data_IF_208625863963
#
_entry.id   IF_208625863963
#
_cell.length_a   1.000
_cell.length_b   1.000
_cell.length_c   1.000
_cell.angle_alpha   90.00
_cell.angle_beta   90.00
_cell.angle_gamma   90.00
#
_symmetry.space_group_name_H-M   'P 1'
#
loop_
_entity.id
_entity.type
_entity.pdbx_description
1 polymer ?
#
# COMPACT_ATOMS: atom_id res chain seq x y z
N UNK A 1 -1.75 -14.65 28.78
CA UNK A 1 -0.86 -13.50 29.09
C UNK A 1 -0.48 -12.37 28.51
N UNK A 2 -1.42 -12.01 28.29
CA UNK A 2 -1.14 -10.40 27.80
C UNK A 2 -2.88 -9.64 28.87
N UNK A 3 -3.10 -9.70 29.26
CA UNK A 3 -4.40 -9.53 29.74
C UNK A 3 -4.05 -8.67 31.15
N UNK A 4 -3.71 -7.15 30.63
CA UNK A 4 -3.56 -5.90 31.54
C UNK A 4 -5.17 -6.28 32.15
N UNK A 5 -5.60 -6.10 33.48
CA UNK A 5 -6.73 -6.24 34.14
C UNK A 5 -7.40 -4.77 34.04
N UNK A 6 -6.24 -3.79 33.29
CA UNK A 6 -6.54 -2.38 33.58
C UNK A 6 -7.28 -1.90 32.37
N UNK A 7 -7.42 -2.41 31.17
CA UNK A 7 -7.93 -2.09 29.57
C UNK A 7 -9.10 -2.71 29.51
N UNK A 8 -9.43 -3.86 30.77
CA UNK A 8 -10.82 -4.46 30.62
C UNK A 8 -11.72 -3.81 31.19
N UNK A 9 -11.41 -3.16 32.46
CA UNK A 9 -12.30 -2.23 33.07
C UNK A 9 -12.66 -1.17 32.75
N UNK A 10 -11.93 -0.51 31.51
CA UNK A 10 -12.78 1.04 30.48
C UNK A 10 -13.19 0.48 29.65
N UNK A 11 -13.33 -0.17 29.37
CA UNK A 11 -14.10 -0.64 27.85
C UNK A 11 -14.56 -1.84 28.10
N UNK A 12 -16.01 -1.99 28.73
CA UNK A 12 -17.22 -2.84 28.33
C UNK A 12 -16.56 -3.87 27.30
N UNK A 13 -16.24 -4.98 28.05
CA UNK A 13 -16.12 -6.11 27.21
C UNK A 13 -15.92 -6.27 25.64
N UNK A 14 -15.33 -5.15 25.22
CA UNK A 14 -14.86 -4.98 23.57
C UNK A 14 -13.92 -5.67 23.29
N UNK A 15 -13.61 -6.24 22.33
CA UNK A 15 -12.52 -7.56 21.41
C UNK A 15 -11.15 -6.23 21.42
N UNK A 16 -11.13 -5.26 21.60
CA UNK A 16 -9.77 -4.42 21.62
C UNK A 16 -8.38 -4.67 22.30
N UNK A 17 -7.91 -5.25 21.66
CA UNK A 17 -6.58 -5.62 21.90
C UNK A 17 -5.60 -4.79 21.75
N UNK A 18 -4.36 -5.04 22.44
CA UNK A 18 -3.33 -4.17 22.37
C UNK A 18 -2.75 -4.34 20.41
N UNK A 19 -3.37 -4.60 20.05
CA UNK A 19 -3.07 -5.01 18.55
C UNK A 19 -3.54 -3.43 17.98
N UNK A 20 -4.23 -2.71 18.22
CA UNK A 20 -3.93 -1.20 18.07
C UNK A 20 -3.40 -0.32 18.26
N UNK A 21 -2.98 -0.24 19.32
CA UNK A 21 -1.65 0.69 19.60
C UNK A 21 -0.12 -0.33 19.06
N UNK A 22 -0.30 -1.37 18.70
CA UNK A 22 1.19 -2.11 18.13
C UNK A 22 0.76 -1.38 16.49
N UNK A 23 -0.12 -1.28 16.14
CA UNK A 23 -0.65 -1.11 14.61
C UNK A 23 -0.41 0.45 14.42
N UNK A 24 -0.64 1.17 15.36
CA UNK A 24 -0.76 2.90 15.71
C UNK A 24 0.97 3.21 15.32
N UNK A 25 1.80 1.97 16.66
CA UNK A 25 3.23 2.24 16.29
C UNK A 25 3.86 2.08 15.09
N UNK A 26 3.57 0.73 14.33
CA UNK A 26 3.88 0.52 13.11
C UNK A 26 3.78 1.70 11.88
N UNK A 27 2.67 2.47 12.17
CA UNK A 27 2.21 3.03 11.28
C UNK A 27 2.96 4.52 11.56
N UNK A 28 3.05 4.83 12.75
CA UNK A 28 4.31 5.69 13.06
C UNK A 28 5.57 5.50 12.76
N UNK A 29 6.15 3.94 13.27
CA UNK A 29 7.69 3.43 12.08
C UNK A 29 7.61 3.46 10.62
N UNK A 30 6.24 3.07 9.90
CA UNK A 30 6.54 3.23 8.76
C UNK A 30 6.64 4.44 8.39
N UNK A 31 5.44 5.50 8.99
CA UNK A 31 5.90 6.62 8.44
C UNK A 31 7.29 7.62 8.56
N UNK A 32 7.61 6.83 9.80
CA UNK A 32 9.33 7.28 9.97
C UNK A 32 10.20 6.82 9.07
N UNK A 33 10.26 5.54 9.01
CA UNK A 33 11.40 4.78 7.87
C UNK A 33 11.53 5.55 6.35
N UNK A 34 9.82 6.03 5.88
CA UNK A 34 9.30 6.08 4.74
C UNK A 34 9.79 7.48 4.59
N UNK A 35 9.76 8.30 5.27
CA UNK A 35 9.47 10.01 5.19
C UNK A 35 10.73 10.50 5.25
N UNK A 36 11.63 10.14 6.65
CA UNK A 36 12.64 10.63 7.36
C UNK A 36 14.05 10.16 7.38
N UNK A 37 13.84 8.78 6.86
CA UNK A 37 15.49 8.24 6.39
C UNK A 37 15.71 8.07 4.84
N UNK A 38 17.23 7.89 5.01
CA UNK A 38 17.96 8.03 3.68
C UNK A 38 17.37 7.20 3.02
N UNK A 39 17.37 6.02 3.87
CA UNK A 39 17.00 3.94 3.37
C UNK A 39 15.39 4.46 2.59
N UNK A 40 14.56 5.30 3.20
CA UNK A 40 13.25 5.23 2.62
C UNK A 40 13.51 6.41 0.77
N UNK A 41 14.11 7.15 0.68
CA UNK A 41 14.65 7.94 -0.24
C UNK A 41 15.07 6.98 -1.30
N UNK A 42 16.22 6.26 -0.68
CA UNK A 42 16.72 4.73 -1.59
C UNK A 42 15.69 4.35 -2.19
N UNK A 43 14.70 3.67 -1.39
CA UNK A 43 13.68 2.44 -1.55
C UNK A 43 13.49 3.24 -2.67
N UNK A 44 12.27 4.50 -2.45
CA UNK A 44 11.40 5.41 -3.25
C UNK A 44 12.52 5.43 -5.23
N UNK A 45 13.80 5.54 -4.90
CA UNK A 45 14.68 5.83 -6.36
C UNK A 45 14.53 4.69 -6.86
N UNK A 46 15.22 3.34 -6.20
CA UNK A 46 15.05 2.14 -6.72
C UNK A 46 13.92 1.52 -7.27
N UNK A 47 12.84 1.88 -6.57
CA UNK A 47 11.43 1.77 -6.98
C UNK A 47 11.28 2.31 -8.51
N UNK A 48 11.64 3.77 -8.87
CA UNK A 48 11.39 4.38 -10.39
C UNK A 48 12.57 3.82 -11.22
N UNK A 49 13.54 3.51 -10.85
CA UNK A 49 14.32 3.20 -12.31
C UNK A 49 15.89 2.53 -11.25
N UNK A 50 15.89 1.07 -11.21
CA UNK A 50 17.15 0.67 -10.94
C UNK A 50 18.36 1.22 -11.71
N UNK A 51 18.38 1.19 -12.52
CA UNK A 51 19.71 1.59 -13.18
C UNK A 51 20.02 3.03 -12.82
N UNK A 52 19.36 4.23 -13.00
CA UNK A 52 19.52 5.71 -12.53
C UNK A 52 19.56 5.61 -10.98
N UNK A 53 19.21 5.13 -10.02
CA UNK A 53 19.76 4.77 -8.78
C UNK A 53 20.79 4.53 -8.53
N UNK A 54 21.36 3.15 -9.71
CA UNK A 54 22.67 2.46 -9.55
C UNK A 54 23.57 4.02 -10.16
N UNK A 55 23.50 4.72 -11.12
CA UNK A 55 24.36 5.67 -11.88
C UNK A 55 24.23 6.97 -10.36
N UNK A 56 23.58 7.58 -9.41
CA UNK A 56 23.57 7.93 -8.45
C UNK A 56 24.17 7.36 -7.28
N UNK A 57 25.08 6.33 -7.09
CA UNK A 57 25.61 5.93 -6.43
C UNK A 57 24.86 5.20 -4.96
N UNK A 58 23.72 5.06 -5.31
CA UNK A 58 22.52 4.39 -4.49
C UNK A 58 23.21 2.34 -4.42
N UNK A 59 23.38 1.94 -3.61
CA UNK A 59 23.73 0.49 -3.48
C UNK A 59 22.40 -0.24 -3.36
N UNK A 60 21.95 -0.34 -4.63
CA UNK A 60 20.57 -1.05 -5.29
C UNK A 60 20.45 -2.71 -4.59
N UNK A 61 21.32 -3.34 -4.57
CA UNK A 61 20.93 -4.04 -3.65
C UNK A 61 20.40 -4.82 -2.29
N UNK A 62 21.84 -3.97 -2.20
CA UNK A 62 21.66 -3.47 -0.07
C UNK A 62 20.02 -3.24 0.04
N UNK A 63 19.22 -1.77 -1.00
CA UNK A 63 18.12 -1.52 -0.39
C UNK A 63 17.36 -2.81 -0.75
N UNK A 64 17.38 -3.64 -1.77
CA UNK A 64 16.13 -4.67 -2.22
C UNK A 64 15.97 -5.77 -0.83
N UNK A 65 17.62 -6.41 -0.68
CA UNK A 65 17.11 -7.08 0.36
C UNK A 65 16.86 -6.33 2.18
N UNK A 66 16.96 -5.12 2.35
CA UNK A 66 16.64 -4.34 3.43
C UNK A 66 14.94 -4.48 3.46
N UNK A 67 14.61 -3.82 2.18
CA UNK A 67 13.06 -4.11 2.09
C UNK A 67 12.66 -5.09 2.04
N UNK A 68 12.99 -6.51 1.64
CA UNK A 68 12.29 -7.66 1.73
C UNK A 68 12.30 -8.08 3.34
N UNK A 69 13.37 -7.55 4.13
CA UNK A 69 13.65 -7.80 5.06
C UNK A 69 12.26 -7.19 6.12
N UNK A 70 12.19 -5.92 5.97
CA UNK A 70 11.13 -5.09 6.83
C UNK A 70 10.21 -5.27 6.31
N UNK A 71 9.50 -5.95 5.59
CA UNK A 71 8.10 -6.16 5.39
C UNK A 71 8.11 -7.52 5.23
N UNK A 72 8.78 -8.62 5.23
CA UNK A 72 9.04 -9.97 6.33
C UNK A 72 8.32 -9.58 7.61
N UNK A 73 9.07 -9.10 7.57
CA UNK A 73 9.24 -8.63 10.10
C UNK A 73 7.67 -8.02 10.11
N UNK A 74 7.02 -6.82 9.00
CA UNK A 74 5.81 -6.60 9.06
C UNK A 74 4.81 -7.42 9.14
N UNK A 75 4.67 -8.19 8.16
CA UNK A 75 3.81 -9.24 7.35
C UNK A 75 3.87 -10.59 8.58
N UNK A 76 4.63 -10.39 9.37
CA UNK A 76 4.95 -11.59 10.42
C UNK A 76 4.25 -10.96 11.66
N UNK A 77 4.69 -9.99 11.94
CA UNK A 77 3.98 -8.82 13.02
C UNK A 77 2.72 -9.07 12.70
N UNK A 78 2.23 -8.34 11.69
CA UNK A 78 0.76 -8.49 11.78
C UNK A 78 -0.05 -9.65 11.60
N UNK A 79 0.66 -11.22 11.09
CA UNK A 79 -0.04 -12.25 11.53
C UNK A 79 -0.11 -12.43 12.87
N UNK A 80 0.89 -12.43 13.39
CA UNK A 80 0.54 -12.41 14.96
C UNK A 80 -0.57 -11.52 15.51
N UNK A 81 -0.70 -10.60 15.33
CA UNK A 81 -1.63 -9.46 15.96
C UNK A 81 -2.74 -10.59 15.52
N UNK A 82 -3.24 -11.17 14.20
CA UNK A 82 -4.30 -11.74 13.95
C UNK A 82 -4.62 -12.85 14.35
N UNK A 83 -3.66 -13.25 14.86
CA UNK A 83 -3.78 -14.90 15.10
C UNK A 83 -4.18 -14.24 16.70
N UNK A 84 -3.34 -13.92 17.39
CA UNK A 84 -3.68 -13.87 18.88
C UNK A 84 -4.67 -12.76 19.44
N UNK A 85 -5.43 -11.93 18.17
CA UNK A 85 -6.34 -10.93 18.92
C UNK A 85 -7.94 -11.55 17.93
N UNK A 86 -7.60 -11.81 17.20
CA UNK A 86 -9.22 -12.58 16.41
C UNK A 86 -9.88 -13.93 16.87
N UNK A 87 -8.99 -14.95 17.31
CA UNK A 87 -9.49 -16.09 17.59
C UNK A 87 -9.41 -17.06 19.08
N UNK A 88 -8.28 -16.66 19.55
CA UNK A 88 -7.84 -16.96 20.61
C UNK A 88 -7.38 -18.69 20.88
N UNK A 89 -8.15 -19.54 19.64
CA UNK A 89 -7.49 -20.76 19.40
C UNK A 89 -7.32 -20.33 17.92
N UNK A 90 -6.33 -21.80 17.55
CA UNK A 90 -5.97 -21.97 16.21
C UNK A 90 -7.32 -22.22 15.27
N UNK A 91 -7.55 -21.32 14.56
CA UNK A 91 -8.55 -21.51 13.18
C UNK A 91 -8.12 -22.54 12.05
N UNK A 92 -8.16 -23.42 11.78
CA UNK A 92 -8.07 -24.12 10.30
C UNK A 92 -8.35 -23.20 9.58
N UNK A 93 -7.77 -22.31 9.27
CA UNK A 93 -8.15 -21.80 7.72
C UNK A 93 -8.81 -22.30 6.52
N UNK A 94 -10.06 -22.44 6.64
CA UNK A 94 -10.56 -23.41 5.29
C UNK A 94 -10.27 -22.79 3.90
N UNK A 95 -10.23 -21.52 4.04
CA UNK A 95 -9.61 -20.74 3.08
C UNK A 95 -8.76 -19.46 3.16
N UNK A 96 -8.13 -19.07 2.10
CA UNK A 96 -6.98 -17.72 2.42
C UNK A 96 -8.45 -16.57 2.41
N UNK A 97 -7.82 -15.66 3.95
CA UNK A 97 -8.36 -14.43 4.23
C UNK A 97 -8.22 -13.70 2.79
N UNK A 98 -7.09 -13.95 1.73
CA UNK A 98 -6.60 -12.83 1.25
C UNK A 98 -6.01 -11.69 1.31
N UNK A 99 -5.58 -11.54 2.92
CA UNK A 99 -4.86 -9.88 3.19
C UNK A 99 -4.02 -9.68 2.06
N UNK A 100 -3.24 -10.46 1.79
CA UNK A 100 -2.32 -9.66 0.99
C UNK A 100 -2.76 -9.03 -0.47
N UNK A 101 -3.66 -9.54 -1.01
CA UNK A 101 -4.36 -8.94 -2.02
C UNK A 101 -5.10 -7.10 -1.19
N UNK A 102 -5.64 -7.47 -0.38
CA UNK A 102 -6.13 -6.55 0.32
C UNK A 102 -4.84 -5.53 0.58
N UNK A 103 -4.12 -5.81 1.13
CA UNK A 103 -2.73 -4.80 1.12
C UNK A 103 -2.17 -4.27 -0.05
N UNK A 104 -2.16 -4.87 -1.13
CA UNK A 104 -1.95 -3.85 -2.45
C UNK A 104 -2.82 -2.89 -2.75
N UNK A 105 -4.69 -3.05 -2.33
CA UNK A 105 -5.29 -2.80 -2.70
C UNK A 105 -5.31 -0.89 -2.21
N UNK A 106 -5.09 -1.50 -1.13
CA UNK A 106 -5.11 -0.54 0.08
C UNK A 106 -3.76 0.67 0.34
N UNK A 107 -2.37 0.10 -0.34
CA UNK A 107 -1.58 0.60 -0.74
C UNK A 107 -1.48 1.66 -2.04
N UNK A 108 -2.73 0.84 -3.00
CA UNK A 108 -2.95 1.65 -4.61
C UNK A 108 -3.49 2.94 -3.71
N UNK A 109 -4.57 2.72 -3.32
CA UNK A 109 -5.58 3.60 -2.50
C UNK A 109 -5.28 4.68 -1.79
N UNK A 110 -4.08 4.46 -0.97
CA UNK A 110 -3.34 5.12 -0.03
C UNK A 110 -2.28 6.31 -0.57
N UNK A 111 -2.24 5.86 -2.06
CA UNK A 111 -0.89 6.71 -3.10
C UNK A 111 0.60 6.59 -2.32
N UNK A 112 0.85 5.26 -1.50
CA UNK A 112 2.17 4.89 -1.27
C UNK A 112 2.34 6.14 0.20
N UNK A 113 1.53 6.51 0.38
CA UNK A 113 1.73 7.48 1.49
C UNK A 113 1.12 6.67 2.83
N UNK A 114 1.82 7.19 4.48
CA UNK A 114 1.46 6.66 5.27
C UNK A 114 0.13 7.07 6.25
N UNK A 115 0.06 8.40 5.77
CA UNK A 115 -1.50 8.71 6.35
C UNK A 115 -2.74 8.42 5.30
N UNK A 116 -2.67 8.43 3.83
CA UNK A 116 -3.26 7.59 2.77
C UNK A 116 -3.29 6.10 3.10
N UNK A 117 -2.39 5.29 3.12
CA UNK A 117 -2.53 3.67 4.02
C UNK A 117 -3.22 3.56 4.96
N UNK A 118 -3.35 4.45 5.84
CA UNK A 118 -3.64 4.30 7.75
C UNK A 118 -5.37 4.74 7.30
N UNK A 119 -5.64 5.47 6.64
CA UNK A 119 -7.31 5.92 5.92
C UNK A 119 -7.78 4.62 5.21
N UNK A 120 -6.83 4.28 4.04
CA UNK A 120 -7.59 3.46 3.51
C UNK A 120 -7.44 2.18 3.99
N UNK A 121 -6.93 1.30 4.78
CA UNK A 121 -6.55 0.64 5.45
C UNK A 121 -7.64 0.32 6.81
N UNK A 122 -8.36 1.50 7.40
CA UNK A 122 -9.35 1.89 8.38
C UNK A 122 -10.63 1.89 7.69
N UNK A 123 -10.62 1.59 6.36
CA UNK A 123 -11.88 1.50 5.40
C UNK A 123 -11.65 0.14 4.77
N UNK A 124 -11.04 -0.21 4.64
CA UNK A 124 -10.85 -2.05 4.10
C UNK A 124 -11.01 -2.76 5.17
N UNK A 125 -10.55 -2.20 6.75
CA UNK A 125 -10.79 -3.18 7.56
C UNK A 125 -12.89 -3.20 8.41
N UNK A 126 -12.91 -1.64 8.19
CA UNK A 126 -14.38 -1.98 8.53
C UNK A 126 -15.04 -2.24 7.57
N UNK A 127 -14.97 -2.50 6.24
CA UNK A 127 -15.52 -3.07 5.48
C UNK A 127 -15.37 -4.65 5.44
N UNK A 128 -14.15 -5.35 5.77
CA UNK A 128 -14.00 -6.80 5.94
C UNK A 128 -15.11 -6.79 7.22
N UNK A 129 -14.75 -6.41 8.26
CA UNK A 129 -15.81 -6.21 9.58
C UNK A 129 -17.25 -6.37 9.45
N UNK A 130 -18.24 -5.27 8.25
CA UNK A 130 -19.11 -5.04 8.00
C UNK A 130 -19.88 -6.24 7.30
N UNK A 131 -19.02 -7.10 6.44
CA UNK A 131 -19.11 -8.10 5.45
C UNK A 131 -20.04 -9.39 6.04
N UNK A 132 -19.41 -10.12 7.71
CA UNK A 132 -20.08 -10.73 7.79
C UNK A 132 -21.58 -10.36 9.05
N UNK A 133 -21.54 -9.28 9.48
CA UNK A 133 -22.62 -8.60 10.27
C UNK A 133 -23.58 -8.12 9.12
N UNK A 134 -23.37 -7.81 7.74
CA UNK A 134 -24.63 -8.09 7.12
C UNK A 134 -25.15 -8.93 7.02
N UNK A 135 -24.22 -9.81 6.42
CA UNK A 135 -24.61 -11.35 6.57
C UNK A 135 -25.97 -12.09 7.75
N UNK A 136 -25.79 -11.63 8.71
CA UNK A 136 -26.62 -11.79 9.88
C UNK A 136 -28.28 -11.48 9.53
N UNK A 137 -27.99 -9.78 8.32
CA UNK A 137 -29.19 -9.28 8.13
C UNK A 137 -30.02 -9.53 6.89
N UNK A 138 -29.82 -10.90 6.37
CA UNK A 138 -29.84 -11.55 4.62
C UNK A 138 -28.91 -10.76 3.91
N UNK A 139 -28.27 -9.92 4.04
CA UNK A 139 -27.71 -9.65 2.75
C UNK A 139 -26.28 -10.28 2.39
N UNK A 140 -26.21 -10.73 1.20
CA UNK A 140 -24.60 -11.31 0.76
C UNK A 140 -23.54 -11.09 1.19
N UNK A 141 -22.29 -11.48 1.60
CA UNK A 141 -20.96 -10.92 1.60
C UNK A 141 -20.40 -10.40 0.25
N UNK A 142 -21.16 -10.73 -0.87
CA UNK A 142 -20.53 -10.60 -2.06
C UNK A 142 -20.79 -8.97 -2.18
N UNK A 143 -21.62 -8.04 -1.56
CA UNK A 143 -21.70 -6.82 -1.91
C UNK A 143 -20.51 -6.23 -1.27
N UNK A 144 -19.83 -6.74 -0.15
CA UNK A 144 -18.77 -5.82 0.43
C UNK A 144 -17.73 -6.02 -0.79
N UNK A 145 -17.41 -7.69 -1.05
CA UNK A 145 -16.98 -7.97 -2.12
C UNK A 145 -16.77 -7.12 -3.52
N UNK A 146 -17.83 -6.54 -4.14
CA UNK A 146 -18.27 -5.77 -5.12
C UNK A 146 -18.01 -4.40 -5.16
N UNK A 147 -18.18 -3.70 -3.51
CA UNK A 147 -17.44 -2.85 -2.75
C UNK A 147 -15.66 -2.50 -3.29
N UNK A 148 -15.58 -2.70 -2.26
CA UNK A 148 -14.24 -3.24 -2.27
C UNK A 148 -13.77 -3.10 -3.27
N UNK A 149 -13.77 -3.94 -4.34
CA UNK A 149 -13.35 -4.31 -5.59
C UNK A 149 -13.71 -2.97 -6.68
N UNK A 150 -14.80 -2.58 -6.58
CA UNK A 150 -15.15 -1.22 -7.37
C UNK A 150 -14.38 0.17 -7.37
N UNK A 151 -14.04 0.06 -5.94
CA UNK A 151 -12.74 1.20 -5.86
C UNK A 151 -11.38 1.02 -6.30
N UNK A 152 -10.85 -0.27 -5.88
CA UNK A 152 -9.26 -0.53 -6.32
C UNK A 152 -9.45 -0.46 -7.59
N UNK A 153 -10.64 -0.90 -8.82
CA UNK A 153 -10.71 -0.79 -9.82
C UNK A 153 -10.56 0.52 -10.54
N UNK A 154 -11.57 2.02 -9.79
CA UNK A 154 -11.81 2.67 -9.86
C UNK A 154 -10.19 3.51 -9.80
N UNK A 155 -9.67 3.12 -9.05
CA UNK A 155 -8.08 4.10 -8.16
C UNK A 155 -7.18 3.44 -9.57
N UNK A 156 -6.67 1.76 -9.74
CA UNK A 156 -6.24 1.56 -10.97
C UNK A 156 -6.28 1.92 -11.79
N UNK A 157 -7.78 2.40 -12.57
CA UNK A 157 -7.59 3.04 -13.21
C UNK A 157 -7.37 4.32 -13.82
N UNK A 158 -8.09 5.11 -12.77
CA UNK A 158 -7.30 6.45 -12.79
C UNK A 158 -6.20 6.44 -13.07
N UNK A 159 -5.45 5.23 -12.44
CA UNK A 159 -3.58 5.54 -12.89
C UNK A 159 -2.85 5.17 -14.14
N UNK A 160 -3.88 4.17 -14.64
CA UNK A 160 -3.73 3.71 -15.66
C UNK A 160 -4.15 4.62 -16.75
N UNK A 161 -4.94 5.89 -16.98
CA UNK A 161 -5.04 6.70 -17.76
C UNK A 161 -3.75 8.01 -17.87
N UNK A 162 -3.33 8.17 -16.68
CA UNK A 162 -2.33 8.77 -16.34
C UNK A 162 -0.77 8.75 -17.61
N UNK A 163 -0.67 6.84 -17.10
CA UNK A 163 0.22 6.29 -17.92
C UNK A 163 -0.26 6.48 -19.75
N UNK A 164 -1.26 6.08 -19.90
CA UNK A 164 -1.60 5.81 -21.51
C UNK A 164 -1.58 7.92 -22.00
N UNK A 165 -2.04 8.86 -21.51
CA UNK A 165 -2.16 9.78 -21.69
C UNK A 165 -0.59 10.33 -21.90
N UNK A 166 0.01 10.09 -20.78
CA UNK A 166 2.08 10.56 -21.02
C UNK A 166 2.34 9.45 -22.13
N UNK A 167 2.19 8.35 -22.59
CA UNK A 167 2.59 7.88 -23.79
C UNK A 167 2.39 8.26 -25.26
N UNK A 168 0.68 8.44 -24.84
CA UNK A 168 0.43 9.69 -26.37
C UNK A 168 1.01 10.72 -26.44
N UNK A 169 1.39 11.53 -25.36
CA UNK A 169 2.43 12.34 -25.55
C UNK A 169 3.44 12.56 -25.72
N UNK A 170 4.21 11.05 -25.28
CA UNK A 170 5.75 11.17 -25.45
C UNK A 170 5.29 10.73 -27.06
N UNK A 171 4.48 10.10 -27.61
CA UNK A 171 4.47 9.78 -29.16
C UNK A 171 4.37 11.41 -29.90
N UNK A 172 4.25 12.18 -29.77
CA UNK A 172 3.76 13.38 -30.56
C UNK A 172 5.18 13.59 -31.28
N UNK A 173 5.99 13.22 -32.87
CA UNK A 173 6.82 13.92 -33.09
C UNK A 173 7.02 15.27 -33.09
N UNK A 174 8.17 15.33 -32.70
CA UNK A 174 8.79 16.78 -32.48
C UNK A 174 8.90 17.79 -34.20
N UNK A 175 7.85 19.01 -34.20
CA UNK A 175 7.80 19.80 -35.33
C UNK A 175 8.84 20.03 -35.63
N UNK A 176 9.97 19.59 -36.55
CA UNK A 176 10.98 20.17 -37.05
C UNK A 176 10.89 21.68 -37.33
N UNK A 177 11.75 22.57 -36.37
CA UNK A 177 11.67 24.00 -36.79
C UNK A 177 11.87 24.52 -38.28
N UNK A 178 11.35 25.18 -38.73
CA UNK A 178 11.75 25.56 -40.41
C UNK A 178 12.78 26.26 -40.69
N UNK A 179 13.29 26.82 -39.40
CA UNK A 179 14.77 27.99 -39.52
C UNK A 179 15.73 27.64 -39.62
N UNK A 180 15.92 26.41 -39.70
CA UNK A 180 17.42 26.13 -39.98
C UNK A 180 17.79 25.23 -41.65
N UNK A 181 16.93 25.34 -42.06
CA UNK A 181 16.88 24.79 -43.87
C UNK A 181 17.06 26.59 -44.88
N UNK A 182 17.35 27.34 -44.20
CA UNK A 182 17.69 28.74 -44.98
C UNK A 182 19.40 29.64 -44.52
N UNK A 183 19.74 28.87 -43.35
CA UNK A 183 21.47 28.73 -43.12
C UNK A 183 22.77 28.13 -43.84
N UNK A 184 22.23 27.65 -45.12
CA UNK A 184 23.30 26.78 -46.14
C UNK A 184 23.13 26.68 -47.45
N UNK A 185 22.80 28.36 -47.62
CA UNK A 185 22.34 28.58 -49.38
C UNK A 185 23.33 29.65 -49.54
N UNK A 186 24.28 29.93 -49.38
CA UNK A 186 25.23 31.15 -49.16
C UNK A 186 26.68 30.87 -49.45
N UNK A 187 27.30 29.92 -50.09
CA UNK A 187 28.93 29.63 -50.62
C UNK A 187 28.94 28.99 -51.95
N UNK A 188 28.49 29.94 -53.46
CA UNK A 188 29.58 29.88 -54.53
C UNK A 188 29.51 31.14 -54.80
#
# INVERSE_FOLDING_TARGET
MLGSEFFKQLTNNSRLHWGFVIVIIAIIAYWFIIEKTSFGYSLRATGFNKEGARYAGIRVNKSIILSIMISGFLAGLAGAIVVQGTFGYGRVMVAMDNYGFDGIAVALVGGCNAIGIMLAGMLFGLLKVAQPLLQTYGVPKEIGDIISSSIVFFVALQYAIQLVILKLKARKPKKKDPSLAMQGGDSK
#
